data_IF_569603217502
#
_entry.id   IF_569603217502
#
_cell.length_a   1.000
_cell.length_b   1.000
_cell.length_c   1.000
_cell.angle_alpha   90.00
_cell.angle_beta   90.00
_cell.angle_gamma   90.00
#
_symmetry.space_group_name_H-M   'P 1'
#
loop_
_entity.id
_entity.type
_entity.pdbx_description
1 polymer ?
#
# COMPACT_ATOMS: atom_id res chain seq x y z
N UNK A 1 12.72 83.95 -3.10
CA UNK A 1 11.57 84.89 -2.23
C UNK A 1 10.15 84.09 -2.00
N UNK A 2 9.39 83.78 -0.74
CA UNK A 2 8.04 83.80 -0.28
C UNK A 2 7.61 82.66 -1.19
N UNK A 3 7.16 81.50 -0.37
CA UNK A 3 5.57 81.13 0.44
C UNK A 3 4.34 81.25 -0.17
N UNK A 4 3.70 80.59 -0.10
CA UNK A 4 1.92 80.31 -0.19
C UNK A 4 1.05 80.91 -1.09
N UNK A 5 0.23 79.91 -1.50
CA UNK A 5 -0.86 79.23 -0.54
C UNK A 5 -1.05 77.59 -1.57
N UNK A 6 -1.32 76.75 -0.61
CA UNK A 6 -1.85 75.52 -0.79
C UNK A 6 -3.38 75.28 -1.25
N UNK A 7 -4.05 74.51 -0.52
CA UNK A 7 -4.53 72.98 -1.51
C UNK A 7 -6.08 73.19 -1.72
N UNK A 8 -6.71 72.24 -2.81
CA UNK A 8 -8.26 72.61 -2.70
C UNK A 8 -8.76 71.31 -3.92
N UNK A 9 -7.53 70.66 -4.21
CA UNK A 9 -7.53 69.40 -5.59
C UNK A 9 -7.45 68.52 -4.95
N UNK A 10 -6.76 68.15 -3.75
CA UNK A 10 -6.39 66.95 -3.07
C UNK A 10 -7.21 66.00 -1.50
N UNK A 11 -8.36 66.13 -1.70
CA UNK A 11 -9.22 65.61 -0.81
C UNK A 11 -10.10 64.95 -1.51
N UNK A 12 -10.14 65.22 -3.13
CA UNK A 12 -11.73 64.42 -3.18
C UNK A 12 -10.73 63.07 -4.47
N UNK A 13 -9.43 63.19 -4.44
CA UNK A 13 -9.03 61.20 -5.08
C UNK A 13 -8.03 61.31 -4.10
N UNK A 14 -8.08 61.70 -3.19
CA UNK A 14 -7.03 60.58 -2.29
C UNK A 14 -7.44 59.89 -1.15
N UNK A 15 -8.90 59.36 -1.22
CA UNK A 15 -9.78 58.61 0.15
C UNK A 15 -9.91 56.87 -0.81
N UNK A 16 -10.10 57.04 -2.20
CA UNK A 16 -10.54 56.04 -2.54
C UNK A 16 -9.12 54.98 -3.09
N UNK A 17 -7.91 55.12 -2.59
CA UNK A 17 -7.24 54.11 -3.11
C UNK A 17 -6.19 52.97 -2.22
N UNK A 18 -6.52 53.89 -0.35
CA UNK A 18 -6.23 53.37 0.64
C UNK A 18 -6.49 52.24 1.56
N UNK A 19 -7.83 52.16 1.14
CA UNK A 19 -8.57 51.14 1.79
C UNK A 19 -8.94 49.53 1.13
N UNK A 20 -8.34 49.43 -0.11
CA UNK A 20 -8.29 48.26 -1.09
C UNK A 20 -6.98 47.55 -1.27
N UNK A 21 -6.71 46.40 -1.35
CA UNK A 21 -5.43 45.67 -2.16
C UNK A 21 -6.29 45.03 -2.82
N UNK A 22 -5.64 44.90 -4.38
CA UNK A 22 -5.84 43.59 -5.38
C UNK A 22 -5.75 42.53 -4.89
N UNK A 23 -6.24 41.32 -4.77
CA UNK A 23 -6.87 40.02 -4.42
C UNK A 23 -7.66 39.40 -5.44
N UNK A 24 -6.57 38.06 -5.71
CA UNK A 24 -7.33 37.27 -6.80
C UNK A 24 -8.46 36.55 -6.53
N UNK A 25 -9.28 35.72 -7.28
CA UNK A 25 -10.62 35.68 -7.86
C UNK A 25 -11.16 34.33 -7.00
N UNK A 26 -12.46 34.93 -6.66
CA UNK A 26 -13.43 34.01 -6.29
C UNK A 26 -14.77 34.15 -6.14
N UNK A 27 -15.30 34.01 -7.11
CA UNK A 27 -16.82 33.56 -6.89
C UNK A 27 -17.92 32.85 -8.54
N UNK A 28 -18.20 31.72 -7.94
CA UNK A 28 -18.64 30.75 -8.51
C UNK A 28 -20.21 30.63 -8.52
N UNK A 29 -21.03 30.84 -9.84
CA UNK A 29 -22.53 31.07 -10.17
C UNK A 29 -22.82 29.59 -11.18
N UNK A 30 -24.03 29.45 -10.11
CA UNK A 30 -25.10 28.24 -10.38
C UNK A 30 -26.26 28.64 -11.56
N UNK A 31 -26.64 28.00 -12.35
CA UNK A 31 -27.60 28.23 -13.14
C UNK A 31 -28.27 27.34 -13.43
N UNK A 32 -29.60 27.13 -12.91
CA UNK A 32 -30.61 26.03 -12.66
C UNK A 32 -31.47 25.62 -13.80
N UNK A 33 -31.26 26.19 -14.67
CA UNK A 33 -31.93 26.15 -16.10
C UNK A 33 -31.06 25.22 -16.93
N UNK A 34 -29.53 25.51 -16.78
CA UNK A 34 -28.88 24.93 -17.91
C UNK A 34 -28.12 24.05 -17.22
N UNK A 35 -28.55 23.56 -15.67
CA UNK A 35 -27.30 23.23 -14.84
C UNK A 35 -26.01 22.78 -14.97
N UNK A 36 -25.48 24.40 -14.91
CA UNK A 36 -23.96 25.23 -15.35
C UNK A 36 -23.80 25.80 -14.00
N UNK A 37 -22.20 25.20 -13.32
CA UNK A 37 -21.61 26.02 -12.59
C UNK A 37 -20.77 26.87 -13.82
N UNK A 38 -20.79 28.26 -13.04
CA UNK A 38 -19.54 29.34 -13.70
C UNK A 38 -18.99 29.85 -12.79
N UNK A 39 -17.16 29.75 -13.28
CA UNK A 39 -16.11 30.39 -12.43
C UNK A 39 -16.39 32.40 -13.15
N UNK A 40 -16.92 32.65 -12.53
CA UNK A 40 -17.19 34.25 -12.88
C UNK A 40 -15.97 34.97 -12.55
N UNK A 41 -14.58 35.46 -13.45
CA UNK A 41 -13.76 36.64 -13.23
C UNK A 41 -14.04 38.10 -13.76
N UNK A 42 -14.96 38.37 -12.55
CA UNK A 42 -15.57 39.46 -12.74
C UNK A 42 -14.87 40.26 -11.61
N UNK A 43 -14.08 41.84 -11.13
CA UNK A 43 -13.50 42.10 -10.00
C UNK A 43 -14.68 42.81 -8.84
N UNK A 44 -14.92 42.46 -7.86
CA UNK A 44 -15.57 42.81 -7.16
C UNK A 44 -14.65 43.92 -5.66
N UNK A 45 -14.97 44.59 -5.65
CA UNK A 45 -14.22 45.84 -4.14
C UNK A 45 -15.13 45.08 -2.68
N UNK A 46 -13.99 44.21 -1.94
CA UNK A 46 -14.09 44.19 -0.79
C UNK A 46 -13.47 44.85 0.29
N UNK A 47 -14.55 45.33 1.62
CA UNK A 47 -14.01 46.10 2.59
C UNK A 47 -12.87 45.81 3.46
N UNK A 48 -12.18 45.94 3.92
CA UNK A 48 -10.50 45.56 5.18
C UNK A 48 -10.30 44.32 5.51
N UNK A 49 -12.38 44.04 6.48
CA UNK A 49 -12.66 43.17 7.69
C UNK A 49 -13.07 41.63 7.14
N UNK A 50 -12.92 41.23 5.62
CA UNK A 50 -13.47 40.06 5.43
C UNK A 50 -12.20 39.36 4.58
N UNK A 51 -12.40 37.89 4.89
CA UNK A 51 -11.64 36.85 5.08
C UNK A 51 -11.59 36.59 3.15
N UNK A 52 -9.87 36.29 2.93
CA UNK A 52 -9.96 35.70 1.45
C UNK A 52 -10.56 34.40 1.43
N UNK A 53 -11.28 33.87 0.04
CA UNK A 53 -11.22 32.40 -0.36
C UNK A 53 -10.94 32.32 -0.97
N UNK A 54 -10.31 30.92 -1.13
CA UNK A 54 -9.33 30.62 -3.16
C UNK A 54 -10.36 29.98 -3.70
N UNK A 55 -9.80 29.81 -4.54
CA UNK A 55 -9.94 28.97 -6.23
C UNK A 55 -10.76 28.34 -5.52
N UNK A 56 -11.91 27.79 -6.38
CA UNK A 56 -12.50 26.41 -5.64
C UNK A 56 -12.01 25.25 -6.40
N UNK A 57 -11.61 24.80 -5.75
CA UNK A 57 -10.83 23.49 -5.25
C UNK A 57 -11.90 22.35 -5.00
N UNK A 58 -12.55 21.95 -5.78
CA UNK A 58 -13.52 20.92 -5.45
C UNK A 58 -13.24 19.65 -5.33
N UNK A 59 -12.73 18.67 -4.12
CA UNK A 59 -12.05 17.69 -4.09
C UNK A 59 -13.78 16.96 -3.32
N UNK A 60 -13.94 15.51 -4.08
CA UNK A 60 -14.74 14.82 -3.74
C UNK A 60 -13.94 13.54 -3.30
N UNK A 61 -14.92 12.51 -2.65
CA UNK A 61 -14.63 10.95 -2.79
C UNK A 61 -15.77 9.96 -2.89
N UNK A 62 -15.83 9.32 -3.80
CA UNK A 62 -16.86 8.79 -3.95
C UNK A 62 -16.49 7.10 -4.03
N UNK A 63 -17.04 5.96 -3.34
CA UNK A 63 -16.67 4.99 -3.75
C UNK A 63 -17.37 4.08 -4.97
N UNK A 64 -17.05 3.20 -5.82
CA UNK A 64 -17.80 2.05 -6.46
C UNK A 64 -17.47 0.65 -6.47
N UNK A 65 -18.21 -0.43 -6.71
CA UNK A 65 -17.70 -1.75 -6.67
C UNK A 65 -17.68 -2.03 -8.18
N UNK A 66 -16.46 -2.67 -7.68
CA UNK A 66 -16.11 -3.60 -9.96
C UNK A 66 -17.31 -4.77 -9.73
N UNK A 67 -16.63 -5.02 -11.14
CA UNK A 67 -17.48 -6.69 -11.41
C UNK A 67 -17.34 -7.82 -10.60
N UNK A 68 -16.43 -7.68 -9.94
CA UNK A 68 -15.58 -8.83 -9.36
C UNK A 68 -15.90 -8.99 -8.08
N UNK A 69 -16.78 -7.53 -7.11
CA UNK A 69 -17.43 -7.43 -5.84
C UNK A 69 -16.74 -6.51 -5.12
N UNK A 70 -15.17 -6.07 -5.78
CA UNK A 70 -14.53 -5.12 -5.05
C UNK A 70 -14.76 -3.40 -4.43
N UNK A 71 -14.63 -3.00 -3.20
CA UNK A 71 -14.63 -1.77 -3.33
C UNK A 71 -13.74 -0.89 -3.86
N UNK A 72 -14.16 0.00 -4.50
CA UNK A 72 -12.74 0.96 -4.76
C UNK A 72 -13.11 2.53 -4.66
N UNK A 73 -12.04 3.33 -3.89
CA UNK A 73 -12.42 4.64 -3.17
C UNK A 73 -11.61 5.08 -4.52
N UNK A 74 -12.62 6.24 -5.60
CA UNK A 74 -11.90 7.31 -6.29
C UNK A 74 -11.95 8.60 -5.62
N UNK A 75 -10.52 9.28 -5.00
CA UNK A 75 -10.29 10.21 -5.01
C UNK A 75 -10.46 11.39 -6.13
N UNK A 76 -11.83 12.56 -6.63
CA UNK A 76 -11.43 13.30 -7.58
C UNK A 76 -10.71 14.69 -6.47
N UNK A 77 -9.88 15.12 -7.88
CA UNK A 77 -9.91 16.74 -7.63
C UNK A 77 -9.55 17.71 -8.78
N UNK A 78 -10.64 18.50 -8.67
CA UNK A 78 -10.30 19.22 -9.87
C UNK A 78 -10.66 20.85 -9.64
N UNK A 79 -9.30 21.18 -10.41
CA UNK A 79 -8.91 23.07 -10.34
C UNK A 79 -9.57 23.43 -11.52
N UNK A 80 -10.54 24.69 -11.42
CA UNK A 80 -11.16 25.25 -11.94
C UNK A 80 -10.13 27.14 -12.13
N UNK A 81 -10.27 26.96 -12.98
CA UNK A 81 -9.36 28.25 -14.20
C UNK A 81 -10.63 29.10 -14.31
N UNK A 82 -10.31 30.83 -14.55
CA UNK A 82 -11.12 31.92 -14.61
C UNK A 82 -11.50 31.36 -15.75
N UNK A 83 -12.83 31.80 -15.79
CA UNK A 83 -14.26 31.45 -16.99
C UNK A 83 -14.26 30.14 -17.26
N UNK A 84 -13.77 29.36 -16.61
CA UNK A 84 -14.25 27.80 -16.82
C UNK A 84 -15.85 27.81 -16.13
N UNK A 85 -16.70 26.68 -16.90
CA UNK A 85 -17.36 26.56 -16.67
C UNK A 85 -17.69 24.88 -16.84
N UNK A 86 -18.88 24.42 -15.70
CA UNK A 86 -18.86 23.10 -15.47
C UNK A 86 -20.06 22.40 -15.85
N UNK A 87 -20.73 21.39 -16.32
CA UNK A 87 -22.15 21.01 -16.79
C UNK A 87 -22.36 20.00 -15.44
N UNK A 88 -23.11 19.90 -14.68
CA UNK A 88 -23.66 19.52 -13.96
C UNK A 88 -25.59 18.49 -14.25
N UNK A 89 -25.09 16.92 -13.93
CA UNK A 89 -27.04 16.69 -14.91
C UNK A 89 -28.18 17.34 -13.56
N UNK A 90 -27.74 17.75 -12.69
CA UNK A 90 -28.91 18.48 -11.67
C UNK A 90 -28.09 19.26 -10.78
N UNK A 91 -29.12 20.06 -9.77
CA UNK A 91 -28.48 21.08 -8.60
C UNK A 91 -27.61 20.31 -7.49
N UNK A 92 -27.09 19.66 -7.27
CA UNK A 92 -26.17 19.04 -6.60
C UNK A 92 -25.22 20.15 -6.27
N UNK A 93 -24.43 20.26 -4.90
CA UNK A 93 -23.01 21.19 -4.54
C UNK A 93 -21.94 20.39 -5.69
N UNK A 94 -20.81 21.58 -5.98
CA UNK A 94 -20.27 20.82 -6.68
C UNK A 94 -19.21 19.42 -6.59
N UNK A 95 -19.48 19.26 -5.48
CA UNK A 95 -18.59 17.81 -4.91
C UNK A 95 -19.53 16.57 -5.10
N UNK A 96 -21.02 16.82 -5.01
CA UNK A 96 -21.93 15.88 -5.17
C UNK A 96 -21.90 15.52 -6.68
N UNK A 97 -22.22 17.04 -7.60
CA UNK A 97 -22.47 16.06 -8.97
C UNK A 97 -21.37 15.63 -9.58
N UNK A 98 -19.87 16.17 -9.24
CA UNK A 98 -18.67 15.30 -9.39
C UNK A 98 -18.45 13.78 -9.37
N UNK A 99 -18.99 13.76 -7.51
CA UNK A 99 -18.87 12.44 -7.28
C UNK A 99 -19.93 11.48 -8.12
N UNK A 100 -21.32 11.85 -8.86
CA UNK A 100 -22.29 11.12 -9.54
C UNK A 100 -21.69 10.75 -10.96
N UNK A 101 -20.44 11.68 -11.03
CA UNK A 101 -20.07 11.26 -12.76
C UNK A 101 -18.79 10.51 -12.47
N UNK A 102 -18.06 10.89 -11.47
CA UNK A 102 -17.00 9.93 -10.94
C UNK A 102 -17.78 8.11 -11.07
N UNK A 103 -18.58 8.53 -10.44
CA UNK A 103 -19.39 6.90 -9.70
C UNK A 103 -19.66 6.45 -11.37
N UNK A 104 -20.53 7.20 -12.44
CA UNK A 104 -21.16 6.89 -13.48
C UNK A 104 -19.25 6.66 -14.47
N UNK A 105 -18.15 6.73 -14.25
CA UNK A 105 -17.08 6.22 -14.93
C UNK A 105 -16.82 5.08 -14.44
N UNK A 106 -17.02 4.77 -13.26
CA UNK A 106 -16.74 3.29 -12.51
C UNK A 106 -16.97 2.27 -13.57
N UNK A 107 -17.87 1.92 -14.77
CA UNK A 107 -17.84 0.72 -15.52
C UNK A 107 -16.81 0.02 -15.67
N UNK A 108 -15.62 0.49 -16.01
CA UNK A 108 -14.41 0.37 -16.73
C UNK A 108 -13.39 -0.29 -15.59
N UNK A 109 -13.60 0.14 -14.36
CA UNK A 109 -12.48 -0.81 -13.53
C UNK A 109 -12.69 -1.78 -12.73
N UNK A 110 -12.09 -2.38 -14.21
CA UNK A 110 -11.66 -4.07 -13.69
C UNK A 110 -11.06 -4.18 -12.64
N UNK A 111 -11.24 -5.32 -11.33
CA UNK A 111 -10.07 -5.20 -10.34
C UNK A 111 -8.77 -5.72 -10.92
N UNK A 112 -8.61 -6.99 -11.80
CA UNK A 112 -7.22 -6.74 -12.48
C UNK A 112 -7.01 -6.17 -13.13
N UNK A 113 -7.37 -5.26 -13.79
CA UNK A 113 -7.01 -3.91 -14.47
C UNK A 113 -6.35 -2.86 -13.37
N UNK A 114 -7.07 -2.53 -12.30
CA UNK A 114 -6.82 -2.00 -11.01
C UNK A 114 -5.56 -2.42 -10.10
N UNK A 115 -5.02 -3.69 -10.06
CA UNK A 115 -4.23 -4.95 -9.71
C UNK A 115 -2.77 -4.28 -10.59
N UNK A 116 -2.65 -3.82 -11.99
CA UNK A 116 -1.79 -3.80 -12.69
C UNK A 116 -1.09 -2.20 -12.59
N UNK A 117 -0.03 -1.36 -11.82
CA UNK A 117 0.39 -0.22 -11.92
C UNK A 117 -0.27 0.80 -13.09
N UNK A 118 0.13 -0.27 -14.40
CA UNK A 118 0.34 0.58 -16.17
C UNK A 118 -1.48 0.77 -16.34
N UNK A 119 -2.42 -0.33 -16.01
CA UNK A 119 -3.33 -0.27 -16.47
C UNK A 119 -4.23 0.60 -15.36
N UNK A 120 -3.70 0.61 -13.95
CA UNK A 120 -4.48 1.68 -13.20
C UNK A 120 -4.31 3.37 -13.67
N UNK A 121 -2.95 3.14 -13.60
CA UNK A 121 -2.71 4.96 -14.23
C UNK A 121 -3.61 5.07 -15.33
N UNK A 122 -3.30 4.53 -16.96
CA UNK A 122 -4.18 4.51 -17.74
C UNK A 122 -6.00 4.49 -17.76
N UNK A 123 -6.10 4.08 -16.49
CA UNK A 123 -7.80 4.31 -16.13
C UNK A 123 -7.73 5.53 -15.32
N UNK A 124 -6.77 6.10 -14.81
CA UNK A 124 -6.88 7.26 -13.95
C UNK A 124 -6.82 8.88 -15.20
N UNK A 125 -6.16 8.42 -15.81
CA UNK A 125 -5.80 9.55 -17.06
C UNK A 125 -7.11 9.36 -18.02
N UNK A 126 -7.61 8.17 -18.13
CA UNK A 126 -8.68 7.89 -19.12
C UNK A 126 -9.92 8.93 -17.93
N UNK A 127 -10.20 8.74 -16.93
CA UNK A 127 -11.33 9.21 -16.45
C UNK A 127 -11.04 10.80 -15.62
N UNK A 128 -9.08 11.21 -15.75
CA UNK A 128 -9.02 12.39 -15.21
C UNK A 128 -9.48 13.60 -16.74
N UNK A 129 -8.72 12.73 -18.41
CA UNK A 129 -9.36 13.44 -19.49
C UNK A 129 -11.32 13.07 -19.79
N UNK A 130 -11.79 12.46 -19.18
CA UNK A 130 -13.57 12.35 -19.20
C UNK A 130 -13.64 13.73 -17.95
N UNK A 131 -13.22 13.82 -16.88
CA UNK A 131 -14.07 15.01 -16.30
C UNK A 131 -12.72 16.43 -17.01
N UNK A 132 -12.06 16.06 -17.42
CA UNK A 132 -11.71 17.67 -18.01
C UNK A 132 -12.83 17.84 -18.89
N UNK A 133 -12.62 17.13 -20.02
CA UNK A 133 -14.36 17.42 -21.04
C UNK A 133 -15.49 17.79 -20.10
N UNK A 134 -15.84 17.58 -19.04
CA UNK A 134 -16.68 18.67 -18.68
C UNK A 134 -16.94 19.72 -18.06
N UNK A 135 -15.39 20.56 -17.82
CA UNK A 135 -15.45 21.40 -17.52
C UNK A 135 -15.03 22.43 -19.21
N UNK A 136 -15.65 23.67 -19.56
CA UNK A 136 -15.01 24.76 -20.39
C UNK A 136 -13.75 25.20 -19.72
N UNK A 137 -13.00 25.71 -21.04
CA UNK A 137 -11.72 26.59 -20.56
C UNK A 137 -10.27 25.99 -19.54
N UNK A 138 -10.03 26.81 -19.14
CA UNK A 138 -8.65 25.93 -18.14
C UNK A 138 -8.89 25.56 -16.58
N UNK A 139 -9.13 23.60 -17.03
CA UNK A 139 -9.44 23.20 -15.97
C UNK A 139 -8.09 22.08 -15.51
N UNK A 140 -7.74 21.70 -14.77
CA UNK A 140 -7.01 20.92 -14.19
C UNK A 140 -7.38 19.56 -13.35
N UNK A 141 -7.89 17.88 -14.06
CA UNK A 141 -8.72 17.47 -13.30
C UNK A 141 -7.40 16.14 -12.35
N UNK A 142 -7.30 15.84 -11.22
CA UNK A 142 -6.38 14.25 -11.33
C UNK A 142 -7.39 13.81 -10.50
N UNK A 143 -7.14 12.48 -10.59
CA UNK A 143 -8.16 11.06 -9.98
C UNK A 143 -7.33 10.05 -9.52
N UNK A 144 -7.47 9.98 -8.18
CA UNK A 144 -6.76 8.70 -7.61
C UNK A 144 -7.48 7.65 -7.20
N UNK A 145 -7.80 6.28 -7.53
CA UNK A 145 -7.70 5.66 -7.81
C UNK A 145 -7.45 4.02 -6.68
N UNK A 146 -8.09 4.16 -5.50
CA UNK A 146 -7.51 3.39 -4.01
C UNK A 146 -7.97 2.06 -4.19
N UNK A 147 -8.04 0.87 -4.56
CA UNK A 147 -9.25 0.05 -4.35
C UNK A 147 -8.70 -0.57 -3.74
N UNK A 148 -9.44 -1.91 -2.45
CA UNK A 148 -9.78 -2.23 -1.54
C UNK A 148 -8.30 -3.29 -1.35
N UNK A 149 -7.42 -3.01 -0.47
CA UNK A 149 -6.39 -4.14 -0.42
C UNK A 149 -6.44 -5.26 0.08
N UNK A 150 -7.98 -5.90 0.37
CA UNK A 150 -7.69 -6.98 0.98
C UNK A 150 -8.63 -7.57 -1.02
N UNK A 151 -9.25 -6.99 -1.60
CA UNK A 151 -10.38 -7.60 -2.44
C UNK A 151 -8.53 -7.46 -3.43
N UNK A 152 -8.06 -6.63 -3.99
CA UNK A 152 -6.41 -6.74 -4.87
C UNK A 152 -6.10 -7.99 -4.44
N UNK A 153 -5.69 -8.36 -3.22
CA UNK A 153 -4.99 -9.39 -2.71
C UNK A 153 -5.76 -10.75 -3.12
N UNK A 154 -6.92 -10.90 -2.54
CA UNK A 154 -7.99 -12.02 -3.04
C UNK A 154 -8.01 -12.21 -4.45
N UNK A 155 -8.22 -10.97 -4.92
CA UNK A 155 -7.50 -11.31 -6.52
C UNK A 155 -6.65 -11.78 -7.46
N UNK A 156 -5.51 -11.14 -6.11
CA UNK A 156 -3.48 -12.20 -6.96
C UNK A 156 -3.74 -13.54 -6.64
N UNK A 157 -4.13 -13.77 -5.58
CA UNK A 157 -3.81 -15.39 -5.22
C UNK A 157 -4.91 -15.52 -5.60
N UNK A 158 -6.07 -15.82 -6.50
CA UNK A 158 -7.06 -16.66 -7.49
C UNK A 158 -6.02 -16.50 -8.72
N UNK A 159 -5.58 -15.61 -8.87
CA UNK A 159 -4.85 -15.84 -10.14
C UNK A 159 -3.28 -16.28 -10.23
N UNK A 160 -2.59 -16.49 -8.94
CA UNK A 160 -1.90 -17.48 -8.57
C UNK A 160 -2.09 -19.18 -8.37
N UNK A 161 -3.37 -18.90 -7.90
CA UNK A 161 -3.83 -20.68 -8.32
C UNK A 161 -4.48 -21.38 -9.32
N UNK A 162 -4.66 -20.14 -10.47
CA UNK A 162 -5.28 -20.82 -11.75
C UNK A 162 -3.75 -21.23 -12.66
N UNK A 163 -2.80 -20.27 -11.87
CA UNK A 163 -1.38 -20.57 -12.79
C UNK A 163 -0.98 -21.55 -12.53
N UNK A 164 -0.62 -21.84 -10.93
CA UNK A 164 -0.41 -23.21 -10.35
C UNK A 164 -0.77 -24.38 -10.39
N UNK A 165 -0.07 -25.22 -11.27
CA UNK A 165 -0.75 -26.75 -11.07
C UNK A 165 -0.24 -27.45 -10.05
N UNK A 166 -1.19 -28.57 -9.59
CA UNK A 166 -0.30 -29.31 -8.40
C UNK A 166 0.56 -30.17 -8.69
N UNK A 167 2.19 -29.82 -7.32
CA UNK A 167 3.06 -30.41 -7.89
C UNK A 167 2.78 -32.49 -8.24
N UNK A 168 3.24 -32.86 -9.01
CA UNK A 168 3.58 -34.10 -9.47
C UNK A 168 4.21 -35.12 -8.40
N UNK A 169 5.16 -34.43 -7.59
CA UNK A 169 5.52 -34.80 -6.67
C UNK A 169 5.55 -33.78 -5.16
N UNK A 170 5.54 -34.53 -3.71
CA UNK A 170 6.01 -34.21 -2.57
C UNK A 170 7.15 -33.60 -2.53
N UNK A 171 7.49 -32.39 -1.86
CA UNK A 171 8.86 -31.64 -1.58
C UNK A 171 8.83 -31.66 0.12
N UNK A 172 10.21 -32.47 0.96
CA UNK A 172 10.21 -32.09 1.72
C UNK A 172 11.08 -31.06 2.00
N UNK A 173 11.45 -30.40 2.73
CA UNK A 173 13.02 -29.82 3.21
C UNK A 173 12.96 -30.11 4.60
N UNK A 174 14.01 -30.14 4.97
CA UNK A 174 14.73 -30.73 6.42
C UNK A 174 15.61 -29.36 6.38
N UNK A 175 15.46 -28.30 7.69
CA UNK A 175 16.32 -27.63 8.31
C UNK A 175 17.30 -28.69 9.16
N UNK A 176 18.71 -28.71 9.22
CA UNK A 176 19.22 -29.42 10.50
C UNK A 176 20.17 -28.32 11.03
N UNK A 177 19.94 -27.90 12.14
CA UNK A 177 20.79 -26.92 12.99
C UNK A 177 22.23 -27.52 13.65
N UNK A 178 23.15 -26.12 13.50
CA UNK A 178 24.38 -27.35 13.64
C UNK A 178 24.96 -27.98 13.00
N UNK A 179 24.37 -28.60 11.60
CA UNK A 179 24.67 -29.88 11.23
C UNK A 179 26.05 -29.45 9.99
N UNK A 180 27.44 -29.69 10.86
CA UNK A 180 28.73 -29.49 9.90
C UNK A 180 29.11 -30.30 9.14
N UNK A 181 30.07 -30.00 8.00
CA UNK A 181 29.96 -30.66 6.75
C UNK A 181 31.48 -31.62 7.41
N UNK A 182 31.78 -31.62 8.02
CA UNK A 182 33.69 -31.45 8.69
C UNK A 182 33.32 -33.42 9.94
N UNK A 183 32.33 -32.80 10.69
CA UNK A 183 31.77 -33.72 11.11
C UNK A 183 31.10 -34.74 10.63
N UNK A 184 30.24 -34.77 9.90
CA UNK A 184 29.18 -35.28 9.34
C UNK A 184 29.77 -36.32 7.84
N UNK A 185 30.92 -35.59 7.15
CA UNK A 185 31.56 -36.23 6.55
C UNK A 185 32.67 -37.59 7.04
N UNK A 186 33.15 -37.20 8.47
CA UNK A 186 33.51 -38.09 9.40
C UNK A 186 32.91 -39.39 9.92
N UNK A 187 31.34 -38.84 10.00
CA UNK A 187 30.50 -40.05 10.97
C UNK A 187 29.75 -41.21 9.15
N UNK A 188 29.65 -40.14 8.54
CA UNK A 188 29.50 -40.92 7.29
C UNK A 188 30.73 -42.25 6.56
N UNK A 189 31.74 -41.64 6.36
CA UNK A 189 32.98 -42.62 6.31
C UNK A 189 33.01 -43.65 7.39
N UNK A 190 32.77 -43.55 8.68
CA UNK A 190 33.05 -44.65 9.63
C UNK A 190 31.77 -45.43 9.35
N UNK A 191 30.68 -45.50 8.62
CA UNK A 191 29.27 -45.84 8.29
C UNK A 191 28.36 -45.83 9.26
N UNK A 192 28.72 -44.64 10.42
CA UNK A 192 27.75 -44.34 11.42
C UNK A 192 26.56 -43.68 10.67
N UNK A 193 26.02 -43.02 9.34
CA UNK A 193 25.28 -41.95 8.95
C UNK A 193 24.52 -42.88 7.74
N UNK A 194 24.29 -44.49 7.29
CA UNK A 194 23.62 -44.63 6.37
C UNK A 194 22.51 -44.26 5.42
N UNK A 195 21.97 -43.59 6.49
CA UNK A 195 20.49 -42.75 5.19
C UNK A 195 21.28 -41.64 4.60
N UNK A 196 21.70 -40.88 5.40
CA UNK A 196 22.87 -39.76 4.44
C UNK A 196 23.74 -40.13 3.74
N UNK A 197 24.33 -41.08 4.02
CA UNK A 197 25.58 -42.26 2.89
C UNK A 197 24.51 -42.41 1.45
N UNK A 198 23.25 -42.84 1.98
CA UNK A 198 22.27 -43.47 0.19
C UNK A 198 22.07 -41.91 -0.26
N UNK A 199 21.54 -40.85 0.91
CA UNK A 199 21.17 -39.60 -0.01
C UNK A 199 22.04 -39.05 -0.50
N UNK A 200 23.39 -39.08 -0.34
CA UNK A 200 24.44 -38.64 -1.10
C UNK A 200 24.75 -39.19 -2.44
N UNK A 201 24.61 -40.69 -2.14
CA UNK A 201 25.11 -41.53 -3.89
C UNK A 201 24.17 -41.07 -4.51
N UNK A 202 22.65 -40.75 -4.27
CA UNK A 202 21.78 -40.96 -5.55
C UNK A 202 21.46 -39.08 -5.57
N UNK A 203 21.55 -38.33 -4.93
CA UNK A 203 21.33 -36.88 -4.66
C UNK A 203 22.62 -36.31 -5.48
N UNK A 204 22.22 -34.66 -5.11
CA UNK A 204 23.75 -33.61 -5.13
C UNK A 204 23.66 -32.58 -3.83
N UNK A 205 25.01 -32.71 -3.83
CA UNK A 205 25.26 -32.19 -2.33
C UNK A 205 27.04 -31.30 -2.22
N UNK A 206 26.47 -30.37 -1.45
CA UNK A 206 27.54 -29.71 -1.29
C UNK A 206 27.84 -28.35 -0.22
N UNK A 207 28.74 -27.43 0.20
CA UNK A 207 29.17 -26.79 1.16
C UNK A 207 28.39 -25.56 0.74
N UNK A 208 27.42 -24.77 1.27
CA UNK A 208 26.47 -23.07 0.85
C UNK A 208 26.89 -22.27 1.77
N UNK A 209 27.97 -21.05 1.19
CA UNK A 209 28.15 -19.98 2.00
C UNK A 209 26.43 -19.65 2.89
N UNK A 210 27.60 -19.35 4.04
CA UNK A 210 25.95 -18.47 5.18
C UNK A 210 26.24 -17.37 5.31
N UNK A 211 25.25 -16.96 5.93
CA UNK A 211 25.66 -15.25 5.94
C UNK A 211 26.38 -14.57 7.33
N UNK A 212 26.90 -13.77 7.56
CA UNK A 212 27.65 -12.83 8.29
C UNK A 212 26.49 -11.97 9.67
N UNK A 213 26.37 -12.28 10.45
CA UNK A 213 26.27 -13.39 11.26
C UNK A 213 25.58 -14.15 11.34
N UNK A 214 26.18 -15.46 11.84
CA UNK A 214 25.55 -16.78 12.45
C UNK A 214 24.66 -17.17 13.30
N UNK A 215 23.63 -16.17 13.15
CA UNK A 215 22.53 -15.87 14.03
C UNK A 215 21.30 -16.91 13.26
N UNK A 216 20.90 -17.97 14.48
CA UNK A 216 19.79 -19.16 13.39
C UNK A 216 18.47 -18.25 13.17
N UNK A 217 17.57 -16.90 13.94
CA UNK A 217 16.66 -16.51 13.06
C UNK A 217 16.76 -15.89 12.07
N UNK A 218 18.09 -14.99 11.57
CA UNK A 218 18.64 -14.49 10.87
C UNK A 218 18.58 -15.49 9.45
N UNK A 219 19.49 -16.19 9.47
CA UNK A 219 19.97 -17.27 8.09
C UNK A 219 18.63 -18.21 7.90
N UNK A 220 17.49 -19.07 8.89
CA UNK A 220 16.56 -19.59 8.81
C UNK A 220 15.02 -18.69 8.28
N UNK A 221 15.28 -17.42 8.75
CA UNK A 221 14.13 -16.73 7.84
C UNK A 221 14.92 -16.40 6.31
N UNK A 222 15.86 -15.84 6.53
CA UNK A 222 16.67 -15.64 4.45
C UNK A 222 16.04 -17.37 3.68
N UNK A 223 16.42 -18.26 4.52
CA UNK A 223 16.39 -19.38 3.60
C UNK A 223 14.89 -19.76 3.49
N UNK A 224 13.69 -19.54 4.65
CA UNK A 224 12.33 -19.43 4.48
C UNK A 224 11.85 -18.12 3.44
N UNK A 225 12.15 -17.25 2.57
CA UNK A 225 11.93 -16.07 2.13
C UNK A 225 12.43 -15.72 1.24
N UNK A 226 13.77 -16.19 1.04
CA UNK A 226 14.80 -16.21 -0.17
C UNK A 226 14.86 -14.85 -0.16
N UNK A 227 14.72 -13.97 0.84
CA UNK A 227 15.33 -12.63 0.82
C UNK A 227 16.65 -12.00 2.06
N UNK A 228 17.17 -11.40 1.74
CA UNK A 228 18.08 -10.64 2.88
C UNK A 228 17.29 -10.20 4.16
N UNK A 229 18.44 -10.09 5.58
CA UNK A 229 18.15 -9.70 6.69
C UNK A 229 17.31 -8.07 6.70
N UNK A 230 17.66 -7.10 5.96
CA UNK A 230 17.26 -6.12 6.20
C UNK A 230 15.83 -5.93 5.12
N UNK A 231 15.18 -7.24 4.48
CA UNK A 231 14.10 -7.07 3.88
C UNK A 231 13.61 -7.72 4.31
N UNK A 232 13.63 -9.07 5.09
CA UNK A 232 12.67 -9.63 5.68
C UNK A 232 12.66 -9.37 6.92
N UNK A 233 13.32 -8.52 7.54
CA UNK A 233 13.30 -8.05 9.06
C UNK A 233 13.71 -8.31 10.71
N UNK A 234 14.08 -9.56 10.25
CA UNK A 234 14.64 -10.85 11.07
C UNK A 234 16.04 -10.42 11.11
N UNK A 235 16.57 -9.43 12.63
CA UNK A 235 17.91 -9.46 12.58
C UNK A 235 18.89 -10.25 14.08
N UNK A 236 18.34 -10.56 14.64
CA UNK A 236 18.31 -11.33 16.07
C UNK A 236 17.52 -12.18 16.49
N UNK A 237 17.97 -12.97 17.76
CA UNK A 237 16.67 -13.77 18.73
C UNK A 237 16.42 -12.74 19.25
N UNK A 238 16.22 -11.78 19.59
CA UNK A 238 15.92 -10.50 20.48
C UNK A 238 15.22 -9.66 20.11
N UNK A 239 13.93 -9.07 19.98
CA UNK A 239 13.45 -7.87 19.57
C UNK A 239 13.11 -7.12 20.34
N UNK A 240 12.88 -5.60 20.34
CA UNK A 240 12.30 -5.03 21.50
C UNK A 240 11.09 -4.47 21.40
N UNK A 241 10.22 -5.10 22.63
CA UNK A 241 8.97 -5.00 22.43
C UNK A 241 8.36 -2.96 22.25
N UNK A 242 7.29 -3.37 21.52
CA UNK A 242 6.81 -1.71 21.09
C UNK A 242 6.35 -0.78 22.11
N UNK A 243 5.76 -1.60 22.91
CA UNK A 243 4.73 -1.18 24.29
C UNK A 243 5.53 -0.69 25.46
N UNK A 244 6.99 -1.46 25.85
CA UNK A 244 7.54 -1.59 27.00
C UNK A 244 9.44 -1.37 26.94
N UNK A 245 9.58 -1.49 25.60
CA UNK A 245 11.06 -1.26 25.12
C UNK A 245 11.89 -2.56 25.43
N UNK A 246 11.07 -3.57 26.15
CA UNK A 246 11.73 -4.78 26.96
C UNK A 246 12.58 -5.49 25.51
N UNK A 247 13.37 -6.39 25.83
CA UNK A 247 13.70 -7.25 25.02
C UNK A 247 13.53 -8.70 25.54
N UNK A 248 12.43 -8.82 23.96
CA UNK A 248 11.01 -10.29 23.89
C UNK A 248 12.03 -11.31 22.72
N UNK A 249 11.61 -12.12 22.86
CA UNK A 249 12.23 -13.21 21.76
C UNK A 249 11.74 -13.01 20.16
N UNK A 250 12.02 -13.15 19.36
CA UNK A 250 11.92 -12.92 17.48
C UNK A 250 10.17 -13.29 17.69
N UNK A 251 9.58 -12.49 16.89
CA UNK A 251 8.34 -13.44 16.49
C UNK A 251 8.25 -13.31 14.91
N UNK A 252 7.18 -14.57 14.37
CA UNK A 252 6.73 -14.37 12.85
C UNK A 252 6.20 -12.80 12.23
N UNK A 253 5.81 -12.37 13.19
CA UNK A 253 4.79 -10.84 13.16
C UNK A 253 5.74 -9.84 13.04
N UNK A 254 7.48 -10.13 12.97
CA UNK A 254 8.49 -9.26 12.68
C UNK A 254 8.52 -9.27 11.36
N UNK A 255 8.56 -10.39 10.84
CA UNK A 255 8.94 -10.83 9.05
C UNK A 255 7.77 -9.72 8.16
N UNK A 256 8.91 -9.23 7.24
CA UNK A 256 7.78 -8.17 6.31
C UNK A 256 7.71 -8.79 5.26
N UNK A 257 8.13 -10.39 4.71
CA UNK A 257 7.99 -10.38 3.69
C UNK A 257 7.21 -12.02 4.13
N UNK A 258 6.74 -12.90 2.94
CA UNK A 258 6.16 -13.91 2.51
C UNK A 258 7.09 -15.07 3.21
N UNK A 259 7.00 -15.92 3.76
CA UNK A 259 7.77 -17.09 3.94
C UNK A 259 7.49 -18.33 2.83
N UNK A 260 8.22 -18.79 2.24
CA UNK A 260 7.68 -20.48 1.05
C UNK A 260 6.28 -20.72 1.30
N UNK A 261 5.88 -21.08 3.12
CA UNK A 261 4.77 -21.46 3.20
C UNK A 261 3.75 -21.11 3.25
N UNK A 262 3.45 -19.40 2.82
CA UNK A 262 2.72 -18.24 3.34
C UNK A 262 2.59 -18.46 1.37
N UNK A 263 3.52 -18.38 1.03
CA UNK A 263 3.33 -18.58 -1.12
C UNK A 263 3.08 -19.48 -1.24
N UNK A 264 3.08 -20.70 -1.12
CA UNK A 264 2.51 -21.74 -1.27
C UNK A 264 0.77 -22.17 -1.01
N UNK A 265 0.57 -21.50 0.19
CA UNK A 265 -0.61 -21.20 1.08
C UNK A 265 -1.38 -20.72 -0.03
N UNK A 266 -0.80 -19.46 -0.70
CA UNK A 266 -1.92 -18.21 -1.32
C UNK A 266 -1.92 -19.29 -2.78
N UNK A 267 -0.80 -19.57 -3.35
CA UNK A 267 -0.99 -20.83 -4.52
C UNK A 267 -1.71 -21.55 -4.44
N UNK A 268 -2.84 -22.15 -3.16
CA UNK A 268 -3.96 -23.35 -2.92
C UNK A 268 -2.87 -24.14 -3.11
N UNK A 269 -1.81 -24.59 -2.25
CA UNK A 269 -1.00 -25.62 -1.98
C UNK A 269 -1.03 -26.14 -0.86
N UNK A 270 -0.98 -27.39 -0.56
CA UNK A 270 -1.20 -27.77 1.18
C UNK A 270 -0.06 -27.90 1.41
N UNK A 271 0.72 -27.32 2.71
CA UNK A 271 1.64 -27.13 3.49
C UNK A 271 1.36 -27.83 4.84
N UNK A 272 2.79 -28.47 5.16
CA UNK A 272 3.08 -28.76 6.51
C UNK A 272 4.26 -28.02 7.02
N UNK A 273 4.12 -27.54 8.10
CA UNK A 273 5.74 -26.95 9.11
C UNK A 273 5.72 -27.06 9.96
N UNK A 274 6.89 -27.57 10.73
CA UNK A 274 7.00 -27.77 12.26
C UNK A 274 8.40 -27.19 12.77
N UNK A 275 8.37 -26.74 13.41
CA UNK A 275 9.89 -26.44 13.97
C UNK A 275 10.62 -25.53 13.84
N UNK A 276 10.11 -24.96 12.56
CA UNK A 276 10.58 -23.69 11.65
C UNK A 276 10.90 -22.39 12.66
N UNK A 277 12.08 -22.18 13.00
CA UNK A 277 12.94 -20.70 13.41
C UNK A 277 12.05 -19.49 12.95
N UNK A 278 11.71 -18.74 14.11
CA UNK A 278 10.95 -17.34 14.16
C UNK A 278 9.43 -17.81 13.51
N UNK A 279 8.82 -18.57 13.97
CA UNK A 279 7.40 -18.86 12.89
C UNK A 279 6.48 -18.93 14.37
N UNK A 280 6.48 -18.68 15.41
CA UNK A 280 5.59 -18.24 16.65
C UNK A 280 5.29 -16.66 16.31
N UNK A 281 4.08 -16.36 16.39
CA UNK A 281 2.77 -17.52 16.79
C UNK A 281 2.66 -18.05 15.22
N UNK A 282 1.84 -18.86 15.58
CA UNK A 282 1.60 -19.86 14.07
C UNK A 282 0.66 -18.90 13.10
N UNK A 283 1.39 -18.67 11.71
CA UNK A 283 0.54 -18.19 10.79
C UNK A 283 -0.62 -19.28 10.12
N UNK A 284 -1.63 -18.48 9.74
CA UNK A 284 -2.56 -19.17 8.68
C UNK A 284 -2.27 -19.59 7.45
N UNK A 285 -2.16 -20.97 7.10
CA UNK A 285 -1.38 -21.83 6.46
C UNK A 285 -2.47 -22.73 5.53
N UNK A 286 -3.24 -22.78 4.19
CA UNK A 286 -3.39 -23.96 3.66
C UNK A 286 -2.79 -25.28 4.02
N UNK A 287 -3.04 -26.07 5.69
CA UNK A 287 -2.33 -26.98 6.01
C UNK A 287 -2.25 -26.76 7.77
N UNK A 288 -1.31 -27.35 7.81
CA UNK A 288 -1.00 -27.19 9.54
C UNK A 288 0.66 -26.50 9.60
N UNK A 289 0.98 -25.66 10.65
CA UNK A 289 2.13 -24.82 10.69
C UNK A 289 1.65 -25.16 12.72
N UNK A 290 3.16 -26.06 12.91
CA UNK A 290 3.41 -25.80 14.29
C UNK A 290 4.69 -25.09 14.17
N UNK A 291 4.43 -24.03 15.43
CA UNK A 291 5.63 -22.77 15.37
C UNK A 291 7.16 -23.50 16.39
N UNK A 292 8.00 -23.41 15.80
CA UNK A 292 9.35 -23.68 16.84
C UNK A 292 8.95 -23.51 18.11
N UNK A 293 8.06 -22.81 19.01
CA UNK A 293 8.07 -22.20 20.61
C UNK A 293 7.09 -23.45 21.24
N UNK A 294 6.20 -24.45 20.21
CA UNK A 294 6.00 -25.78 20.97
C UNK A 294 7.40 -26.52 21.60
N UNK A 295 8.28 -26.50 21.13
CA UNK A 295 9.38 -27.82 21.25
C UNK A 295 9.83 -26.75 22.33
N UNK A 296 10.64 -26.07 22.92
CA UNK A 296 10.73 -25.28 24.05
C UNK A 296 9.50 -25.52 25.12
N UNK A 297 8.83 -25.82 25.19
CA UNK A 297 7.65 -26.05 26.15
C UNK A 297 7.38 -26.84 26.43
N UNK A 298 8.09 -28.14 25.44
CA UNK A 298 7.64 -29.74 25.76
C UNK A 298 8.92 -30.01 26.41
N UNK A 299 10.58 -29.28 26.05
CA UNK A 299 11.79 -29.39 27.00
C UNK A 299 11.68 -29.26 28.22
N UNK A 300 10.62 -27.73 28.52
CA UNK A 300 10.49 -27.52 29.89
C UNK A 300 9.76 -28.09 30.68
N UNK A 301 8.69 -29.13 30.02
CA UNK A 301 8.11 -29.82 30.98
C UNK A 301 8.54 -30.76 32.27
N UNK A 302 8.09 -30.49 33.18
CA UNK A 302 8.95 -31.14 34.44
C UNK A 302 8.47 -33.01 33.97
N UNK A 303 9.60 -33.33 34.19
CA UNK A 303 9.92 -34.76 33.33
C UNK A 303 10.86 -34.99 33.18
N UNK A 304 11.83 -34.21 32.39
CA UNK A 304 13.06 -34.82 31.22
C UNK A 304 14.40 -34.64 32.07
N UNK A 305 14.51 -34.28 33.15
CA UNK A 305 15.57 -33.21 34.06
C UNK A 305 16.89 -35.28 33.63
N UNK A 306 17.55 -35.47 33.16
CA UNK A 306 19.03 -36.63 32.54
C UNK A 306 18.74 -37.28 33.68
N UNK A 307 19.03 -38.44 34.13
CA UNK A 307 19.33 -39.11 35.88
C UNK A 307 20.72 -38.80 36.14
#
# INVERSE_FOLDING_TARGET
MKKLFLPLLFVLMGVAVALFRPVGPSSALWDSASGTLRVCSSWTLVPRWGKAVVLPRVATTTTFTTPEGATVTARVQLELGPGAHLQLAAAPTPEQGLAVKAGQLAPTAKLGCLAQNTCRQKLQEEMEASLQRLASGSAKASVVLEPDPAALLAFRRQELRQRVSPPRRRVLVVGWDGADWELLSKLVARGLMPNLQKLMAVGTYGELSSLTPLLSPLIWTTMATGEPPEVHGILDFLEADAATGARVPVTSRKRKVPALWNMASAAGLTVGVSGWWASWPAEAVNGVLVSDRLFFLLSDAPGDAPP
#
